data_IF_007119468338
#
_entry.id   IF_007119468338
#
_cell.length_a   1.000
_cell.length_b   1.000
_cell.length_c   1.000
_cell.angle_alpha   90.00
_cell.angle_beta   90.00
_cell.angle_gamma   90.00
#
_symmetry.space_group_name_H-M   'P 1'
#
loop_
_entity.id
_entity.type
_entity.pdbx_description
1 polymer ?
#
# COMPACT_ATOMS: atom_id res chain seq x y z
N UNK A 1 -16.41 20.74 15.59
CA UNK A 1 -15.69 19.54 16.15
C UNK A 1 -15.93 18.59 14.92
N UNK A 2 -14.07 18.31 14.81
CA UNK A 2 -14.32 17.45 13.57
C UNK A 2 -14.18 15.93 14.44
N UNK A 3 -14.73 14.92 14.02
CA UNK A 3 -14.51 13.34 13.86
C UNK A 3 -13.05 12.78 14.20
N UNK A 4 -13.01 11.86 15.19
CA UNK A 4 -11.65 11.22 15.39
C UNK A 4 -11.30 9.85 14.95
N UNK A 5 -10.53 10.21 14.00
CA UNK A 5 -9.95 9.15 12.79
C UNK A 5 -8.41 8.65 13.56
N UNK A 6 -8.20 7.92 14.22
CA UNK A 6 -6.68 7.54 14.32
C UNK A 6 -6.20 6.65 12.94
N UNK A 7 -4.83 6.81 12.89
CA UNK A 7 -4.30 6.02 12.13
C UNK A 7 -3.09 5.80 12.75
N UNK A 8 -2.64 3.84 11.94
CA UNK A 8 -1.84 3.09 12.53
C UNK A 8 -0.96 2.66 11.27
N UNK A 9 0.28 2.64 11.24
CA UNK A 9 0.94 2.19 10.41
C UNK A 9 2.14 1.61 10.40
N UNK A 10 2.17 0.00 10.43
CA UNK A 10 3.44 -0.11 10.65
C UNK A 10 4.49 -0.73 9.07
N UNK A 11 5.30 -1.13 9.45
CA UNK A 11 6.45 -0.92 8.61
C UNK A 11 6.80 -2.63 8.79
N UNK A 12 6.53 -3.82 8.29
CA UNK A 12 6.67 -4.99 8.61
C UNK A 12 6.73 -4.94 10.37
N UNK A 13 7.91 -5.32 10.80
CA UNK A 13 8.28 -5.78 12.04
C UNK A 13 8.38 -4.68 13.06
N UNK A 14 8.61 -3.73 12.74
CA UNK A 14 8.53 -2.46 13.27
C UNK A 14 7.60 -1.68 14.38
N UNK A 15 7.76 -0.85 15.35
CA UNK A 15 6.94 -0.26 15.71
C UNK A 15 6.07 0.53 14.86
N UNK A 16 4.51 0.38 15.39
CA UNK A 16 3.64 1.36 14.58
C UNK A 16 4.08 3.09 14.62
N UNK A 17 3.71 3.92 13.38
CA UNK A 17 3.66 5.08 13.44
C UNK A 17 1.98 5.35 13.72
N UNK A 18 1.52 6.33 15.01
CA UNK A 18 0.27 7.04 14.77
C UNK A 18 0.20 8.56 14.63
N UNK A 19 -0.90 8.42 13.66
CA UNK A 19 -1.00 9.83 13.03
C UNK A 19 -2.25 10.14 13.57
N UNK A 20 -2.74 11.32 13.61
CA UNK A 20 -4.72 11.65 13.83
C UNK A 20 -4.37 12.08 12.38
N UNK A 21 -5.58 11.42 11.46
CA UNK A 21 -6.02 12.30 10.35
C UNK A 21 -6.53 13.26 10.49
N UNK A 22 -6.28 14.31 9.66
CA UNK A 22 -6.85 15.94 9.84
C UNK A 22 -7.30 16.12 7.96
N UNK A 23 -8.76 17.10 8.29
CA UNK A 23 -9.22 17.17 7.09
C UNK A 23 -8.42 17.66 5.90
N UNK A 24 -7.98 17.43 4.61
CA UNK A 24 -7.29 18.77 3.62
C UNK A 24 -5.98 18.41 3.84
N UNK A 25 -5.83 17.81 4.71
CA UNK A 25 -3.88 17.50 4.75
C UNK A 25 -3.50 15.93 4.36
N UNK A 26 -3.27 15.63 3.05
CA UNK A 26 -3.18 14.43 2.73
C UNK A 26 -1.69 13.93 3.59
N UNK A 27 -1.73 12.74 3.95
CA UNK A 27 -0.39 12.24 4.71
C UNK A 27 0.27 11.43 3.44
N UNK A 28 1.27 11.78 3.12
CA UNK A 28 2.44 11.05 1.95
C UNK A 28 3.59 10.74 2.48
N UNK A 29 4.13 9.05 2.50
CA UNK A 29 4.86 8.57 2.52
C UNK A 29 5.62 8.16 1.56
N UNK A 30 7.40 8.48 1.64
CA UNK A 30 8.11 8.12 0.46
C UNK A 30 8.93 6.67 0.96
N UNK A 31 8.59 5.52 0.08
CA UNK A 31 8.40 4.09 -0.31
C UNK A 31 9.82 3.90 -0.69
N UNK A 32 11.06 3.74 -0.82
CA UNK A 32 12.20 4.07 -1.07
C UNK A 32 12.91 1.73 -1.41
N UNK A 33 13.24 1.38 -2.73
CA UNK A 33 13.65 0.61 -2.49
C UNK A 33 15.22 0.89 -2.91
N UNK A 34 16.04 0.68 -1.40
CA UNK A 34 17.60 1.02 -1.38
C UNK A 34 18.35 -0.25 -1.81
N UNK A 35 17.56 -1.41 -1.85
CA UNK A 35 18.01 -2.66 -2.24
C UNK A 35 18.98 -2.56 -3.98
N UNK A 36 19.68 -4.07 -4.27
CA UNK A 36 20.23 -3.85 -5.89
C UNK A 36 19.04 -5.09 -6.39
N UNK A 37 18.06 -5.44 -6.07
CA UNK A 37 17.14 -6.32 -6.36
C UNK A 37 15.26 -5.55 -6.54
N UNK A 38 14.69 -6.02 -7.41
CA UNK A 38 13.13 -5.22 -7.30
C UNK A 38 12.67 -5.90 -5.84
N UNK A 39 11.78 -4.99 -5.50
CA UNK A 39 10.99 -5.41 -3.95
C UNK A 39 9.58 -5.48 -4.67
N UNK A 40 8.69 -6.16 -4.18
CA UNK A 40 7.33 -5.79 -4.31
C UNK A 40 6.67 -5.71 -2.31
N UNK A 41 6.20 -4.30 -2.72
CA UNK A 41 5.72 -3.93 -1.32
C UNK A 41 3.91 -4.29 -1.63
N UNK A 42 3.72 -4.73 -0.44
CA UNK A 42 2.57 -4.92 -0.44
C UNK A 42 1.81 -4.10 0.70
N UNK A 43 0.56 -3.56 0.66
CA UNK A 43 0.04 -2.64 1.65
C UNK A 43 -1.53 -2.89 1.54
N UNK A 44 -1.41 -3.14 3.07
CA UNK A 44 -2.90 -3.33 3.72
C UNK A 44 -3.64 -2.59 4.15
N UNK A 45 -4.98 -1.91 3.62
CA UNK A 45 -5.87 -1.12 4.83
C UNK A 45 -6.83 -1.53 5.35
N UNK A 46 -7.06 -1.61 6.82
CA UNK A 46 -7.82 -1.96 7.68
C UNK A 46 -8.64 -0.98 8.33
N UNK A 47 -9.71 -1.50 8.79
CA UNK A 47 -10.61 -0.38 9.57
C UNK A 47 -10.53 -1.63 10.97
N UNK A 48 -9.39 -0.87 12.05
CA UNK A 48 -9.56 -1.79 13.35
C UNK A 48 -10.91 -2.10 14.13
N UNK A 49 -11.18 -0.72 14.50
CA UNK A 49 -12.27 -0.51 15.17
C UNK A 49 -13.21 0.77 15.08
N UNK A 50 -14.04 0.98 15.33
CA UNK A 50 -14.98 1.99 15.05
C UNK A 50 -15.61 2.06 14.26
N UNK A 51 -16.02 3.13 13.88
CA UNK A 51 -17.29 3.30 12.60
C UNK A 51 -16.95 5.05 11.89
N UNK A 52 -17.41 4.09 10.40
CA UNK A 52 -17.13 5.95 9.47
C UNK A 52 -18.58 5.79 8.97
N UNK A 53 -19.09 6.89 8.83
CA UNK A 53 -20.41 7.56 8.77
C UNK A 53 -20.29 7.43 7.12
N UNK A 54 -19.91 8.80 6.56
CA UNK A 54 -19.97 9.61 4.97
C UNK A 54 -18.34 9.67 4.92
N UNK A 55 -17.32 9.37 5.33
CA UNK A 55 -15.87 9.83 5.29
C UNK A 55 -15.58 8.31 4.61
N UNK A 56 -15.00 8.71 3.85
CA UNK A 56 -14.29 7.78 2.88
C UNK A 56 -12.39 8.21 2.88
N UNK A 57 -11.79 7.09 3.21
CA UNK A 57 -10.50 7.14 3.42
C UNK A 57 -10.23 6.61 2.03
N UNK A 58 -9.04 7.66 1.18
CA UNK A 58 -8.60 7.01 -0.12
C UNK A 58 -7.11 6.81 0.32
N UNK A 59 -6.95 5.47 -0.39
CA UNK A 59 -4.93 5.40 -0.32
C UNK A 59 -4.53 4.75 -1.42
N UNK A 60 -3.55 5.48 -2.33
CA UNK A 60 -2.82 6.00 -3.40
C UNK A 60 -1.05 4.67 -2.84
N UNK A 61 -0.90 3.81 -3.92
CA UNK A 61 -0.13 3.17 -4.34
C UNK A 61 0.22 3.18 -5.48
N UNK A 62 1.02 4.39 -5.75
CA UNK A 62 1.54 4.75 -8.10
C UNK A 62 0.21 4.76 -8.33
N UNK A 63 -0.10 4.03 -8.93
CA UNK A 63 -0.77 4.02 -10.11
C UNK A 63 -2.47 3.00 -9.85
N UNK A 64 -2.36 2.59 -8.28
CA UNK A 64 -3.21 1.72 -7.81
C UNK A 64 -4.07 2.74 -6.42
N UNK A 65 -5.41 2.27 -6.08
CA UNK A 65 -6.19 3.27 -5.25
C UNK A 65 -6.91 2.01 -4.56
N UNK A 66 -6.91 1.93 -3.15
CA UNK A 66 -7.87 1.49 -2.04
C UNK A 66 -8.55 2.53 -1.60
N UNK A 67 -10.21 2.25 -0.73
CA UNK A 67 -10.83 3.04 -0.63
C UNK A 67 -11.55 2.22 0.56
N UNK A 68 -11.69 3.33 1.91
CA UNK A 68 -12.33 2.80 3.31
C UNK A 68 -13.16 3.32 3.48
N UNK A 69 -14.45 3.62 3.52
CA UNK A 69 -15.83 3.83 4.02
C UNK A 69 -16.82 3.27 5.10
N UNK A 70 -17.97 3.69 5.24
CA UNK A 70 -18.76 2.83 5.90
C UNK A 70 -18.80 1.23 5.82
N UNK A 71 -18.72 1.09 4.56
CA UNK A 71 -19.42 -0.39 3.89
C UNK A 71 -18.27 -1.25 3.08
N UNK A 72 -16.64 -0.72 3.31
CA UNK A 72 -16.13 -1.27 2.67
C UNK A 72 -15.62 -2.88 3.58
N UNK A 73 -15.62 -3.72 2.70
CA UNK A 73 -15.01 -5.18 3.58
C UNK A 73 -13.26 -4.61 3.94
N UNK A 74 -13.66 -5.26 5.14
CA UNK A 74 -12.04 -5.17 5.84
C UNK A 74 -11.09 -5.87 5.09
N UNK A 75 -9.81 -4.94 4.82
CA UNK A 75 -8.94 -5.78 4.33
C UNK A 75 -8.82 -5.46 2.52
N UNK A 76 -8.30 -3.82 2.43
CA UNK A 76 -8.06 -3.98 0.82
C UNK A 76 -6.58 -4.05 1.12
N UNK A 77 -6.25 -4.37 -0.10
CA UNK A 77 -4.42 -4.97 -0.46
C UNK A 77 -4.63 -4.09 -1.87
N UNK A 78 -2.97 -3.55 -1.72
CA UNK A 78 -2.50 -2.69 -2.94
C UNK A 78 -1.20 -4.00 -3.34
N UNK A 79 -0.58 -4.10 -4.31
CA UNK A 79 0.57 -4.84 -4.57
C UNK A 79 1.34 -3.86 -5.67
N UNK A 80 2.70 -3.55 -5.34
CA UNK A 80 3.61 -3.10 -6.49
C UNK A 80 5.21 -2.84 -6.12
N UNK A 81 5.40 -3.74 -7.25
CA UNK A 81 6.85 -3.84 -7.70
C UNK A 81 7.26 -2.82 -7.81
N UNK A 82 8.83 -2.68 -6.91
CA UNK A 82 9.38 -1.35 -6.74
C UNK A 82 10.86 -1.72 -8.01
N UNK A 83 11.54 -1.45 -8.51
CA UNK A 83 12.87 -1.55 -9.21
C UNK A 83 14.12 -1.13 -7.82
N UNK A 84 15.63 -1.46 -7.94
CA UNK A 84 16.21 -1.49 -7.40
C UNK A 84 16.63 0.18 -7.56
N UNK A 85 17.05 1.17 -6.40
CA UNK A 85 16.95 2.22 -6.44
C UNK A 85 16.07 3.18 -6.92
N UNK A 86 14.68 2.68 -6.75
CA UNK A 86 13.59 3.80 -7.16
C UNK A 86 12.61 4.03 -5.73
N UNK A 87 12.01 4.92 -6.07
CA UNK A 87 11.56 5.38 -4.63
C UNK A 87 10.02 5.42 -5.34
N UNK A 88 8.69 5.01 -4.36
CA UNK A 88 7.10 5.76 -4.44
C UNK A 88 6.24 6.21 -3.91
N UNK A 89 5.45 6.96 -3.71
CA UNK A 89 4.36 7.56 -2.69
C UNK A 89 3.58 6.82 -2.23
N UNK A 90 3.22 6.29 -1.50
CA UNK A 90 2.08 6.09 -0.41
C UNK A 90 1.60 7.37 -0.46
N UNK A 91 -0.03 7.40 -0.25
CA UNK A 91 -0.74 8.80 -0.23
C UNK A 91 -2.00 7.99 0.46
N UNK A 92 -2.84 8.67 2.00
CA UNK A 92 -3.27 8.45 2.52
C UNK A 92 -4.26 9.93 2.38
N UNK A 93 -5.78 10.51 1.90
CA UNK A 93 -6.11 11.04 1.61
C UNK A 93 -7.82 11.08 2.47
N UNK A 94 -8.09 12.07 2.75
CA UNK A 94 -9.83 12.00 3.12
C UNK A 94 -10.77 12.71 1.74
N UNK A 95 -11.34 11.94 1.11
CA UNK A 95 -12.03 12.44 -0.23
C UNK A 95 -13.49 13.23 0.10
N UNK A 96 -14.11 12.39 1.22
CA UNK A 96 -15.16 13.30 2.10
C UNK A 96 -14.90 13.68 3.73
N UNK A 97 -15.03 14.71 3.51
CA UNK A 97 -15.16 15.39 5.22
C UNK A 97 -15.69 14.43 6.23
N UNK A 98 -14.79 14.67 7.18
CA UNK A 98 -15.06 14.02 8.42
C UNK A 98 -16.15 14.56 8.93
N UNK A 99 -17.41 13.79 9.77
CA UNK A 99 -18.27 14.14 10.60
C UNK A 99 -17.66 13.38 11.80
N UNK A 100 -18.89 14.35 12.50
CA UNK A 100 -18.83 14.66 13.85
C UNK A 100 -18.64 13.06 14.72
N UNK A 101 -19.37 12.37 14.02
CA UNK A 101 -20.12 11.39 14.65
C UNK A 101 -18.82 10.23 13.97
N UNK A 102 -17.43 10.31 13.18
CA UNK A 102 -16.71 9.70 13.36
C UNK A 102 -15.72 9.47 14.39
N UNK A 103 -15.65 7.98 14.71
CA UNK A 103 -14.68 7.84 15.30
C UNK A 103 -14.29 5.99 15.05
N UNK A 104 -12.92 5.78 14.57
CA UNK A 104 -12.32 5.15 13.84
C UNK A 104 -10.70 4.49 14.25
N UNK A 105 -10.47 3.93 14.58
CA UNK A 105 -9.06 3.19 14.40
C UNK A 105 -8.74 2.18 13.11
N UNK A 106 -8.11 3.18 12.35
CA UNK A 106 -7.41 2.53 10.64
C UNK A 106 -6.01 2.14 10.64
N UNK A 107 -5.78 1.16 10.31
CA UNK A 107 -4.10 0.31 10.19
C UNK A 107 -3.51 0.30 8.62
N UNK A 108 -2.84 0.59 8.25
CA UNK A 108 -1.87 0.50 7.16
C UNK A 108 -0.85 -0.55 7.89
N UNK A 109 -0.59 -1.29 6.90
CA UNK A 109 0.49 -2.41 6.76
C UNK A 109 0.93 -2.42 6.16
N UNK A 110 2.73 -2.22 5.99
CA UNK A 110 3.67 -2.32 5.06
C UNK A 110 4.18 -3.23 4.81
N UNK A 111 4.57 -4.17 3.90
CA UNK A 111 5.31 -5.32 3.49
C UNK A 111 6.21 -5.62 2.40
N UNK A 112 7.01 -5.52 2.77
CA UNK A 112 7.90 -5.26 1.70
C UNK A 112 8.69 -6.72 1.60
N UNK A 113 9.21 -7.68 0.34
CA UNK A 113 9.73 -8.84 -0.29
C UNK A 113 10.15 -9.11 -1.47
N UNK A 114 11.39 -9.63 -1.96
CA UNK A 114 11.62 -9.95 -2.60
C UNK A 114 11.09 -10.28 -3.47
N UNK A 115 11.44 -9.74 -5.30
CA UNK A 115 10.91 -10.68 -6.02
C UNK A 115 12.33 -11.38 -6.73
N UNK A 116 11.69 -12.65 -6.55
CA UNK A 116 12.75 -13.20 -7.02
C UNK A 116 12.49 -14.08 -8.32
N UNK A 117 13.04 -13.45 -9.42
CA UNK A 117 13.18 -13.86 -10.89
C UNK A 117 13.26 -15.50 -11.44
N UNK A 118 12.50 -16.12 -11.45
CA UNK A 118 13.00 -17.44 -11.81
C UNK A 118 14.02 -17.69 -12.79
N UNK A 119 15.06 -17.89 -12.90
CA UNK A 119 15.45 -18.10 -14.02
C UNK A 119 15.39 -19.23 -15.03
N UNK A 120 14.85 -18.97 -16.37
CA UNK A 120 14.32 -19.98 -17.20
C UNK A 120 15.57 -20.36 -18.06
N UNK A 121 16.55 -21.29 -17.72
CA UNK A 121 17.44 -22.04 -18.79
C UNK A 121 16.66 -22.21 -20.16
N UNK A 122 17.99 -20.75 -21.04
CA UNK A 122 18.02 -20.37 -22.06
C UNK A 122 17.99 -21.85 -22.97
N UNK A 123 17.46 -22.80 -23.47
CA UNK A 123 17.85 -23.72 -24.17
C UNK A 123 17.97 -23.26 -25.82
N UNK A 124 19.25 -23.03 -26.01
CA UNK A 124 19.66 -22.72 -27.39
C UNK A 124 19.50 -23.93 -28.25
N UNK A 125 18.49 -23.86 -29.29
CA UNK A 125 18.27 -25.02 -30.22
C UNK A 125 19.22 -24.96 -31.40
N UNK A 126 20.54 -25.29 -31.24
CA UNK A 126 21.26 -25.44 -32.65
C UNK A 126 20.71 -26.15 -33.71
N UNK A 127 20.60 -25.19 -34.99
CA UNK A 127 20.20 -25.76 -36.34
C UNK A 127 21.01 -27.22 -36.32
N UNK A 128 20.06 -28.65 -36.40
CA UNK A 128 20.60 -29.71 -36.96
C UNK A 128 21.07 -29.31 -38.42
N UNK A 129 22.01 -28.93 -39.13
CA UNK A 129 22.33 -29.10 -40.96
C UNK A 129 22.02 -30.64 -41.24
N UNK A 130 21.08 -31.10 -41.72
CA UNK A 130 21.29 -32.15 -42.49
C UNK A 130 21.03 -32.38 -43.93
N UNK A 131 22.32 -32.62 -44.02
CA UNK A 131 23.33 -32.75 -45.79
C UNK A 131 22.71 -33.74 -45.72
N UNK A 132 21.95 -33.94 -47.55
CA UNK A 132 21.33 -35.19 -48.37
C UNK A 132 22.59 -35.77 -49.68
#
# INVERSE_FOLDING_TARGET
MAGNIKLEITFGNSEPLKIQVQDGQPLELLLENNSDSTVSYEVSLKKLEGYLTYTILKLELDDKTAYLGRSTKPGKILEKALPPRQSMALRLSVLSPKTVEDSAEISIEVNAKPVVVPSVPITIFEEVKIEN
#
